data_IF_484957503811
#
_entry.id   IF_484957503811
#
_cell.length_a   1.000
_cell.length_b   1.000
_cell.length_c   1.000
_cell.angle_alpha   90.00
_cell.angle_beta   90.00
_cell.angle_gamma   90.00
#
_symmetry.space_group_name_H-M   'P 1'
#
loop_
_entity.id
_entity.type
_entity.pdbx_description
1 polymer ?
#
# COMPACT_ATOMS: atom_id res chain seq x y z
N UNK A 1 5.52 -5.41 16.76
CA UNK A 1 4.61 -5.59 15.84
C UNK A 1 5.01 -7.15 15.18
N UNK A 2 3.99 -7.95 14.68
CA UNK A 2 4.64 -9.29 14.01
C UNK A 2 5.07 -8.62 12.54
N UNK A 3 4.72 -7.41 11.77
CA UNK A 3 4.95 -7.04 10.98
C UNK A 3 6.26 -6.44 10.76
N UNK A 4 7.12 -5.75 12.04
CA UNK A 4 8.20 -5.27 12.24
C UNK A 4 9.36 -6.19 12.29
N UNK A 5 9.47 -7.48 12.31
CA UNK A 5 9.96 -8.51 12.51
C UNK A 5 10.59 -8.89 11.00
N UNK A 6 9.82 -8.61 9.97
CA UNK A 6 10.38 -8.85 8.49
C UNK A 6 11.09 -7.77 7.75
N UNK A 7 12.46 -8.54 6.94
CA UNK A 7 13.54 -7.95 6.83
C UNK A 7 12.86 -7.01 5.44
N UNK A 8 11.56 -7.27 4.91
CA UNK A 8 10.44 -6.55 4.50
C UNK A 8 9.34 -6.64 4.40
N UNK A 9 8.29 -5.87 4.44
CA UNK A 9 6.85 -5.74 4.57
C UNK A 9 6.02 -5.01 3.65
N UNK A 10 4.77 -5.98 2.98
CA UNK A 10 4.69 -5.39 1.57
C UNK A 10 3.13 -5.78 1.73
N UNK A 11 2.40 -4.73 1.42
CA UNK A 11 0.81 -4.60 1.38
C UNK A 11 0.58 -4.67 -0.18
N UNK A 12 -0.49 -5.99 -0.42
CA UNK A 12 -0.75 -6.10 -1.59
C UNK A 12 -2.40 -5.90 -1.67
N UNK A 13 -2.67 -5.06 -2.40
CA UNK A 13 -4.06 -4.73 -2.48
C UNK A 13 -4.94 -4.57 -3.96
N UNK A 14 -6.05 -4.42 -4.45
CA UNK A 14 -6.74 -3.84 -5.48
C UNK A 14 -6.87 -2.50 -4.92
N UNK A 15 -7.11 -1.70 -6.28
CA UNK A 15 -8.32 -0.66 -6.08
C UNK A 15 -9.25 -0.37 -5.88
N UNK A 16 -10.37 -1.24 -6.01
CA UNK A 16 -11.15 -1.63 -5.11
C UNK A 16 -11.53 -1.27 -3.43
N UNK A 17 -10.00 -1.84 -2.91
CA UNK A 17 -9.89 -1.44 -1.89
C UNK A 17 -9.78 -0.31 -0.99
N UNK A 18 -9.37 0.75 -1.56
CA UNK A 18 -9.69 1.90 -1.60
C UNK A 18 -10.77 2.78 -1.00
N UNK A 19 -11.01 3.60 0.31
CA UNK A 19 -11.80 4.33 0.52
C UNK A 19 -13.05 3.28 1.35
N UNK A 20 -12.63 1.76 1.70
CA UNK A 20 -13.63 0.62 2.18
C UNK A 20 -13.02 0.92 3.48
N UNK A 21 -13.73 0.95 4.31
CA UNK A 21 -13.83 0.70 6.32
C UNK A 21 -13.55 -0.64 6.20
N UNK A 22 -12.15 -1.56 6.75
CA UNK A 22 -11.91 -2.69 7.57
C UNK A 22 -12.93 -2.53 8.85
N UNK A 23 -12.61 -3.81 8.60
CA UNK A 23 -13.31 -4.77 10.38
C UNK A 23 -12.24 -4.61 11.56
N UNK A 24 -11.31 -4.09 10.87
CA UNK A 24 -10.09 -4.31 11.61
C UNK A 24 -8.64 -3.46 11.02
N UNK A 25 -8.23 -2.55 11.97
CA UNK A 25 -6.85 -2.12 11.46
C UNK A 25 -5.64 -2.55 11.79
N UNK A 26 -4.98 -3.01 11.14
CA UNK A 26 -3.58 -4.19 11.41
C UNK A 26 -2.34 -2.79 11.64
N UNK A 27 -2.23 -1.94 11.24
CA UNK A 27 -1.50 -0.82 11.19
C UNK A 27 -1.90 0.29 10.77
N UNK A 28 -0.73 1.54 10.65
CA UNK A 28 -0.85 2.39 10.01
C UNK A 28 -0.01 2.35 8.64
N UNK A 29 0.13 3.74 7.48
CA UNK A 29 0.82 3.77 6.68
C UNK A 29 2.50 3.56 6.71
N UNK A 30 3.09 3.41 8.16
CA UNK A 30 4.25 3.41 8.59
C UNK A 30 5.15 2.52 9.44
N UNK A 31 2.99 1.20 9.52
CA UNK A 31 3.84 -0.46 9.53
C UNK A 31 4.16 -0.97 8.80
N UNK A 32 4.59 -0.48 7.63
CA UNK A 32 4.97 -1.95 6.22
C UNK A 32 5.75 -0.39 4.99
N UNK A 33 6.77 -1.15 4.53
CA UNK A 33 7.66 -0.55 3.59
C UNK A 33 7.47 -0.35 2.25
N UNK A 34 6.10 -1.19 1.56
CA UNK A 34 5.59 -0.95 -0.01
C UNK A 34 4.30 -1.07 0.34
N UNK A 35 3.57 -0.61 -0.82
CA UNK A 35 2.01 -1.15 -1.16
C UNK A 35 2.08 -1.44 -2.72
N UNK A 36 1.84 -2.05 -3.28
CA UNK A 36 1.56 -2.92 -4.49
C UNK A 36 0.18 -2.66 -5.08
N UNK A 37 -0.28 -2.21 -6.04
CA UNK A 37 -1.76 -1.90 -6.38
C UNK A 37 -1.64 -1.96 -7.84
N UNK A 38 -3.07 -2.08 -8.49
CA UNK A 38 -3.50 -2.42 -9.50
C UNK A 38 -3.91 -1.08 -9.99
N UNK A 39 -4.12 0.53 -9.83
CA UNK A 39 -4.28 1.57 -9.91
C UNK A 39 -3.67 2.45 -9.15
N UNK A 40 -3.51 3.91 -9.48
CA UNK A 40 -3.34 4.83 -8.65
C UNK A 40 -4.06 5.10 -8.13
N UNK A 41 -3.97 4.94 -6.27
CA UNK A 41 -4.47 5.24 -5.48
C UNK A 41 -5.20 6.78 -5.04
N UNK A 42 -6.32 7.07 -4.54
CA UNK A 42 -6.67 8.62 -4.30
C UNK A 42 -5.48 9.40 -3.04
N UNK A 43 -5.60 10.77 -4.03
CA UNK A 43 -4.42 11.19 -3.82
C UNK A 43 -4.11 11.90 -2.16
N UNK A 44 -4.86 11.35 -1.41
CA UNK A 44 -4.90 11.66 0.30
C UNK A 44 -4.22 10.52 0.49
N UNK A 45 -4.51 9.08 0.27
CA UNK A 45 -3.84 8.02 0.25
C UNK A 45 -2.17 7.78 -0.10
N UNK A 46 -2.14 8.32 -1.59
CA UNK A 46 -1.36 7.93 -2.17
C UNK A 46 0.28 9.08 -0.77
N UNK A 47 -0.33 10.52 -0.86
CA UNK A 47 0.05 11.48 -0.60
C UNK A 47 0.72 10.84 1.20
N UNK A 48 -0.49 10.38 2.00
CA UNK A 48 -0.08 9.49 3.14
C UNK A 48 1.02 7.99 3.21
N UNK A 49 0.85 7.98 2.18
CA UNK A 49 2.04 6.51 2.05
C UNK A 49 3.71 7.01 1.78
N UNK A 50 3.94 8.49 1.35
CA UNK A 50 4.97 9.26 0.84
C UNK A 50 5.57 10.02 2.12
N UNK A 51 4.72 10.55 2.67
CA UNK A 51 4.62 10.95 4.28
C UNK A 51 5.41 9.81 5.03
N UNK A 52 4.34 8.68 5.11
CA UNK A 52 5.11 7.55 6.17
C UNK A 52 6.34 7.09 5.36
N UNK A 53 6.92 7.07 4.17
CA UNK A 53 8.11 6.61 4.03
C UNK A 53 7.98 5.42 3.04
N UNK A 54 6.80 4.91 2.57
CA UNK A 54 6.33 3.69 2.38
C UNK A 54 6.10 3.60 0.89
N UNK A 55 6.84 2.70 0.29
CA UNK A 55 7.22 3.17 -1.52
C UNK A 55 5.53 2.79 -2.07
N UNK A 56 5.28 3.62 -3.19
CA UNK A 56 3.93 2.76 -3.67
C UNK A 56 4.15 1.73 -5.33
N UNK A 57 4.00 0.94 -5.52
CA UNK A 57 4.01 0.37 -6.89
C UNK A 57 2.72 -0.11 -7.44
N UNK A 58 2.51 0.54 -8.84
CA UNK A 58 1.45 -0.07 -9.70
C UNK A 58 1.71 -1.13 -10.40
N UNK A 59 1.26 -1.93 -10.42
CA UNK A 59 1.95 -3.16 -10.92
C UNK A 59 0.37 -3.63 -11.68
N UNK A 60 0.20 -3.96 -13.33
CA UNK A 60 -0.70 -4.07 -14.34
C UNK A 60 -0.59 -2.97 -15.24
N UNK A 61 0.10 -2.42 -16.10
CA UNK A 61 0.56 -2.06 -17.45
C UNK A 61 1.37 -3.05 -17.67
N UNK A 62 0.35 -3.49 -18.34
CA UNK A 62 1.81 -4.50 -19.78
C UNK A 62 2.05 -3.59 -20.59
N UNK A 63 2.82 -2.89 -20.85
CA UNK A 63 3.38 -2.00 -21.37
C UNK A 63 4.67 -2.58 -21.81
N UNK A 64 4.93 -3.72 -22.43
CA UNK A 64 5.95 -4.01 -23.07
C UNK A 64 6.62 -5.79 -22.59
N UNK A 65 5.74 -6.63 -23.16
CA UNK A 65 6.88 -7.89 -24.07
C UNK A 65 5.55 -8.35 -25.11
#
# INVERSE_FOLDING_TARGET
MVLSRGQRSLVITDHTKFGRQGLVQVCGFDGFSELATDHLPPRDIAAALGQAGARLSIVGDESGI
#
